data_IF_635070395660
#
_entry.id   IF_635070395660
#
_cell.length_a   1.000
_cell.length_b   1.000
_cell.length_c   1.000
_cell.angle_alpha   90.00
_cell.angle_beta   90.00
_cell.angle_gamma   90.00
#
_symmetry.space_group_name_H-M   'P 1'
#
loop_
_entity.id
_entity.type
_entity.pdbx_description
1 polymer ?
#
# COMPACT_ATOMS: atom_id res chain seq x y z
N UNK A 1 2.27 27.66 0.53
CA UNK A 1 3.24 27.24 -0.17
C UNK A 1 3.59 25.55 0.17
N UNK A 2 3.46 25.36 1.48
CA UNK A 2 3.27 23.97 1.79
C UNK A 2 2.14 23.20 1.50
N UNK A 3 0.84 23.83 1.29
CA UNK A 3 0.10 22.87 0.63
C UNK A 3 -0.29 22.67 -0.79
N UNK A 4 0.41 23.31 -1.12
CA UNK A 4 0.75 23.45 -2.86
C UNK A 4 1.11 21.54 -3.43
N UNK A 5 2.15 20.94 -2.78
CA UNK A 5 3.16 20.20 -3.07
C UNK A 5 1.83 18.70 -3.09
N UNK A 6 0.80 19.01 -1.94
CA UNK A 6 -0.17 17.94 -1.91
C UNK A 6 -1.51 17.74 -2.55
N UNK A 7 -1.75 18.60 -3.38
CA UNK A 7 -2.64 18.77 -4.22
C UNK A 7 -1.99 18.49 -5.33
N UNK A 8 -1.04 18.99 -5.68
CA UNK A 8 -0.98 18.64 -7.81
C UNK A 8 -1.22 16.93 -8.11
N UNK A 9 -1.18 16.38 -6.95
CA UNK A 9 -1.29 14.62 -7.44
C UNK A 9 -3.07 14.64 -7.72
N UNK A 10 -3.71 14.78 -7.01
CA UNK A 10 -5.18 14.66 -7.38
C UNK A 10 -5.76 15.67 -7.92
N UNK A 11 -4.88 16.25 -8.90
CA UNK A 11 -4.93 17.02 -9.94
C UNK A 11 -4.69 16.33 -10.91
N UNK A 12 -3.84 15.19 -11.68
CA UNK A 12 -3.45 14.75 -11.80
C UNK A 12 -4.37 13.69 -12.82
N UNK A 13 -5.75 13.56 -11.76
CA UNK A 13 -6.66 12.36 -12.51
C UNK A 13 -6.99 12.53 -13.34
N UNK A 14 -7.22 13.76 -14.35
CA UNK A 14 -7.56 14.41 -15.18
C UNK A 14 -7.87 13.36 -16.53
N UNK A 15 -6.46 12.76 -16.53
CA UNK A 15 -5.84 12.04 -17.98
C UNK A 15 -6.26 10.38 -18.18
N UNK A 16 -6.34 10.03 -16.49
CA UNK A 16 -6.76 7.91 -16.52
C UNK A 16 -8.02 7.46 -16.96
N UNK A 17 -9.10 8.40 -16.94
CA UNK A 17 -10.60 8.00 -17.04
C UNK A 17 -10.40 8.41 -18.26
N UNK A 18 -10.18 9.14 -19.44
CA UNK A 18 -11.00 9.57 -20.64
C UNK A 18 -10.52 8.11 -21.52
N UNK A 19 -9.42 7.49 -21.36
CA UNK A 19 -9.61 6.20 -22.44
C UNK A 19 -11.30 5.06 -22.04
N UNK A 20 -11.28 4.64 -20.99
CA UNK A 20 -12.32 3.78 -20.42
C UNK A 20 -13.77 4.14 -20.96
N UNK A 21 -14.05 5.53 -21.00
CA UNK A 21 -14.91 6.08 -21.40
C UNK A 21 -15.56 5.62 -23.13
N UNK A 22 -14.01 5.81 -23.95
CA UNK A 22 -14.62 5.14 -24.91
C UNK A 22 -14.78 3.93 -25.03
N UNK A 23 -14.31 3.24 -24.40
CA UNK A 23 -14.39 1.41 -24.38
C UNK A 23 -16.02 1.18 -24.05
N UNK A 24 -16.39 2.23 -23.01
CA UNK A 24 -18.06 1.95 -22.98
C UNK A 24 -19.09 2.04 -23.67
N UNK A 25 -18.55 3.26 -24.33
CA UNK A 25 -19.51 3.73 -25.42
C UNK A 25 -19.13 3.10 -26.62
N UNK A 26 -18.10 2.45 -26.62
CA UNK A 26 -17.87 1.59 -28.43
C UNK A 26 -18.47 -0.28 -28.23
N UNK A 27 -18.47 -0.69 -27.09
CA UNK A 27 -18.30 -1.74 -26.97
C UNK A 27 -17.05 -2.38 -26.82
N UNK A 28 -15.87 -1.79 -26.55
CA UNK A 28 -14.72 -2.69 -26.84
C UNK A 28 -14.42 -2.84 -25.75
N UNK A 29 -14.88 -3.47 -24.86
CA UNK A 29 -13.26 -4.33 -23.82
C UNK A 29 -12.64 -5.22 -24.65
N UNK A 30 -11.69 -5.30 -24.85
CA UNK A 30 -10.62 -6.42 -25.13
C UNK A 30 -10.15 -6.56 -23.60
N UNK A 31 -10.77 -7.64 -22.62
CA UNK A 31 -10.44 -7.97 -21.49
C UNK A 31 -9.04 -9.10 -22.64
N UNK A 32 -8.05 -9.59 -22.23
CA UNK A 32 -6.93 -10.56 -22.09
C UNK A 32 -7.89 -12.20 -22.39
N UNK A 33 -8.79 -11.91 -22.60
CA UNK A 33 -10.10 -13.28 -23.49
C UNK A 33 -10.62 -13.19 -24.04
N UNK A 34 -10.30 -14.57 -25.09
CA UNK A 34 -11.31 -14.01 -26.23
C UNK A 34 -12.63 -14.25 -26.38
N UNK A 35 -13.49 -13.94 -25.20
CA UNK A 35 -14.74 -14.28 -25.23
C UNK A 35 -15.08 -12.19 -24.37
N UNK A 36 -16.09 -11.83 -25.32
CA UNK A 36 -16.61 -10.66 -24.77
C UNK A 36 -17.49 -10.68 -23.26
N UNK A 37 -17.22 -9.61 -22.71
CA UNK A 37 -18.09 -10.03 -21.60
C UNK A 37 -19.72 -10.17 -21.27
N UNK A 38 -19.55 -11.00 -20.55
CA UNK A 38 -21.25 -11.17 -20.36
C UNK A 38 -21.99 -9.58 -20.29
N UNK A 39 -23.46 -9.28 -20.89
CA UNK A 39 -23.90 -7.67 -20.98
C UNK A 39 -24.10 -7.23 -18.87
N UNK A 40 -24.30 -8.42 -18.03
CA UNK A 40 -24.05 -7.85 -16.74
C UNK A 40 -23.27 -7.29 -16.52
N UNK A 41 -21.86 -7.88 -16.95
CA UNK A 41 -20.19 -7.31 -16.23
C UNK A 41 -20.20 -5.72 -16.56
N UNK A 42 -20.86 -6.03 -18.11
CA UNK A 42 -20.53 -4.63 -18.83
C UNK A 42 -21.23 -3.51 -17.72
N UNK A 43 -22.41 -3.80 -17.60
CA UNK A 43 -23.45 -2.59 -16.80
C UNK A 43 -22.87 -2.26 -15.87
N UNK A 44 -22.30 -3.24 -14.93
CA UNK A 44 -21.25 -2.60 -13.65
C UNK A 44 -20.51 -2.16 -13.98
N UNK A 45 -19.11 -2.24 -14.90
CA UNK A 45 -18.46 -1.52 -15.36
C UNK A 45 -18.83 0.09 -15.76
N UNK A 46 -19.78 0.04 -16.41
CA UNK A 46 -19.82 1.62 -17.11
C UNK A 46 -21.18 2.33 -15.86
N UNK A 47 -21.40 1.56 -15.06
CA UNK A 47 -22.11 2.24 -13.78
C UNK A 47 -20.70 2.50 -12.53
N UNK A 48 -19.52 1.87 -12.53
CA UNK A 48 -18.51 2.38 -11.90
C UNK A 48 -17.22 3.50 -12.30
N UNK A 49 -17.57 3.28 -14.00
CA UNK A 49 -17.28 4.04 -14.73
C UNK A 49 -17.80 5.77 -13.98
N UNK A 50 -18.89 5.72 -14.68
CA UNK A 50 -20.06 7.10 -14.31
C UNK A 50 -19.12 7.45 -12.80
N UNK A 51 -19.65 6.41 -12.00
CA UNK A 51 -19.45 7.09 -10.65
C UNK A 51 -18.19 7.84 -9.84
N UNK A 52 -17.07 7.02 -11.03
CA UNK A 52 -15.78 7.93 -10.91
C UNK A 52 -15.55 9.29 -11.44
N UNK A 53 -16.58 9.14 -12.96
CA UNK A 53 -16.46 10.50 -13.27
C UNK A 53 -17.08 11.60 -12.98
N UNK A 54 -18.12 11.27 -11.82
CA UNK A 54 -18.51 12.85 -11.15
C UNK A 54 -17.54 13.18 -9.84
N UNK A 55 -16.85 12.81 -9.82
CA UNK A 55 -15.46 13.15 -9.07
C UNK A 55 -15.03 13.90 -10.00
N UNK A 56 -14.42 13.49 -11.03
CA UNK A 56 -13.31 14.02 -11.82
C UNK A 56 -14.24 15.22 -12.42
N UNK A 57 -15.26 15.45 -12.39
CA UNK A 57 -16.13 17.19 -12.94
C UNK A 57 -16.48 17.63 -11.80
N UNK A 58 -16.39 17.02 -10.57
CA UNK A 58 -16.27 18.36 -9.19
C UNK A 58 -14.82 18.88 -9.55
N UNK A 59 -14.19 18.22 -9.95
CA UNK A 59 -12.22 18.44 -9.97
C UNK A 59 -12.30 19.27 -11.22
N UNK A 60 -12.66 19.20 -11.95
CA UNK A 60 -12.28 19.92 -12.88
C UNK A 60 -13.64 21.22 -12.72
N UNK A 61 -14.75 21.37 -12.05
CA UNK A 61 -15.40 22.14 -11.96
C UNK A 61 -15.28 23.40 -10.59
N UNK A 62 -14.52 22.91 -9.89
CA UNK A 62 -14.52 22.93 -8.05
C UNK A 62 -12.81 23.31 -7.62
N UNK A 63 -11.91 22.41 -8.10
CA UNK A 63 -10.86 21.97 -7.61
C UNK A 63 -10.21 20.92 -6.77
N UNK A 64 -9.25 20.31 -6.69
CA UNK A 64 -8.64 19.21 -5.87
C UNK A 64 -9.37 19.51 -4.50
N UNK A 65 -9.17 20.66 -3.73
CA UNK A 65 -9.30 20.75 -2.40
C UNK A 65 -11.02 20.62 -2.27
N UNK A 66 -11.94 21.36 -2.71
CA UNK A 66 -13.09 21.31 -2.85
C UNK A 66 -13.78 19.80 -2.94
N UNK A 67 -13.12 19.37 -4.01
CA UNK A 67 -13.49 17.73 -4.08
C UNK A 67 -13.21 16.85 -3.07
N UNK A 68 -12.07 16.87 -2.29
CA UNK A 68 -11.11 16.15 -1.14
C UNK A 68 -12.12 16.60 -0.17
N UNK A 69 -12.68 17.79 0.07
CA UNK A 69 -13.57 18.34 1.21
C UNK A 69 -15.13 17.51 0.92
N UNK A 70 -15.74 17.68 0.06
CA UNK A 70 -17.02 16.94 -0.67
C UNK A 70 -17.15 15.05 -0.40
N UNK A 71 -15.65 14.80 -0.50
CA UNK A 71 -15.86 13.29 -0.93
C UNK A 71 -14.79 12.47 0.70
N UNK A 72 -13.98 13.20 1.12
CA UNK A 72 -13.06 12.63 2.16
C UNK A 72 -14.17 11.78 3.30
N UNK A 73 -15.12 12.05 3.47
CA UNK A 73 -15.76 11.53 4.88
C UNK A 73 -16.79 10.45 3.74
N UNK A 74 -16.83 10.13 3.00
CA UNK A 74 -17.28 8.74 2.09
C UNK A 74 -16.40 7.40 2.72
N UNK A 75 -16.88 6.11 2.98
CA UNK A 75 -16.12 4.83 2.56
C UNK A 75 -16.21 5.18 1.31
N UNK A 76 -15.18 4.13 0.69
CA UNK A 76 -15.04 3.19 -0.87
C UNK A 76 -16.78 3.06 -0.81
N UNK A 77 -17.11 1.46 0.15
CA UNK A 77 -18.34 1.20 -0.43
C UNK A 77 -19.58 2.34 0.08
N UNK A 78 -19.55 2.86 0.49
CA UNK A 78 -20.39 4.01 1.19
C UNK A 78 -20.93 4.55 -0.03
N UNK A 79 -20.04 5.34 -0.75
CA UNK A 79 -20.00 6.14 -1.87
C UNK A 79 -20.28 5.23 -3.02
N UNK A 80 -19.55 4.15 -3.58
CA UNK A 80 -20.09 3.28 -4.28
C UNK A 80 -21.79 2.31 -4.40
N UNK A 81 -22.00 2.53 -3.05
CA UNK A 81 -23.41 2.26 -2.52
C UNK A 81 -24.62 3.67 -3.20
N UNK A 82 -24.36 4.31 -2.54
CA UNK A 82 -25.11 5.62 -2.29
C UNK A 82 -25.46 6.35 -3.53
N UNK A 83 -23.90 6.94 -4.24
CA UNK A 83 -23.63 7.57 -5.34
C UNK A 83 -23.45 6.65 -6.66
N UNK A 84 -23.01 5.50 -6.58
CA UNK A 84 -23.10 4.57 -7.54
C UNK A 84 -23.87 3.87 -8.09
N UNK A 85 -24.59 3.94 -6.98
CA UNK A 85 -26.47 2.86 -6.76
C UNK A 85 -26.10 1.42 -7.15
N UNK A 86 -24.71 0.96 -6.57
CA UNK A 86 -24.28 -0.42 -7.01
C UNK A 86 -25.00 -1.68 -6.28
N UNK A 87 -25.63 -2.39 -7.13
CA UNK A 87 -26.12 -3.41 -6.12
C UNK A 87 -25.23 -4.43 -5.45
N UNK A 88 -25.63 -5.07 -3.98
CA UNK A 88 -24.81 -5.82 -3.13
C UNK A 88 -23.77 -6.99 -3.89
N UNK A 89 -24.67 -7.69 -5.08
CA UNK A 89 -24.08 -8.44 -5.80
C UNK A 89 -22.31 -7.69 -6.56
N UNK A 90 -22.94 -6.40 -7.40
CA UNK A 90 -21.87 -5.65 -7.91
C UNK A 90 -20.69 -5.30 -7.06
N UNK A 91 -21.12 -4.56 -5.83
CA UNK A 91 -20.22 -4.13 -4.65
C UNK A 91 -19.67 -5.85 -4.57
N UNK A 92 -20.11 -7.05 -4.39
CA UNK A 92 -18.98 -7.72 -3.96
C UNK A 92 -18.22 -8.45 -5.13
N UNK A 93 -18.51 -7.97 -6.31
CA UNK A 93 -17.72 -8.73 -7.33
C UNK A 93 -16.35 -8.01 -7.28
N UNK A 94 -16.56 -6.39 -7.47
CA UNK A 94 -15.83 -5.22 -7.50
C UNK A 94 -15.00 -5.78 -6.17
N UNK A 95 -15.20 -5.52 -5.04
CA UNK A 95 -14.56 -6.71 -3.88
C UNK A 95 -13.69 -7.81 -4.04
N UNK A 96 -13.78 -8.64 -4.51
CA UNK A 96 -13.00 -9.93 -5.10
C UNK A 96 -12.11 -9.90 -6.15
N UNK A 97 -13.22 -9.68 -7.03
CA UNK A 97 -11.82 -9.03 -8.60
C UNK A 97 -10.89 -8.00 -8.40
N UNK A 98 -11.43 -7.08 -8.14
CA UNK A 98 -10.58 -5.66 -7.89
C UNK A 98 -9.79 -5.61 -7.04
N UNK A 99 -9.59 -6.90 -5.90
CA UNK A 99 -8.78 -6.57 -4.86
C UNK A 99 -9.45 -5.75 -3.50
N UNK A 100 -10.92 -5.53 -3.60
CA UNK A 100 -11.30 -4.30 -2.92
C UNK A 100 -11.68 -4.05 -1.95
N UNK A 101 -12.10 -5.60 -1.06
CA UNK A 101 -13.03 -6.16 -0.38
C UNK A 101 -12.48 -5.61 0.71
N UNK A 102 -10.97 -5.76 1.14
CA UNK A 102 -10.38 -5.54 2.29
C UNK A 102 -9.97 -3.98 2.47
N UNK A 103 -10.16 -3.18 1.34
CA UNK A 103 -10.04 -1.29 0.94
C UNK A 103 -11.65 -0.55 1.61
N UNK A 104 -12.34 -1.64 1.04
CA UNK A 104 -13.80 -0.98 1.11
C UNK A 104 -14.22 0.17 2.09
N UNK A 105 -13.67 -0.19 3.31
CA UNK A 105 -13.67 0.94 4.52
C UNK A 105 -13.61 1.79 4.71
N UNK A 106 -11.76 2.07 4.30
CA UNK A 106 -11.21 3.05 3.88
C UNK A 106 -11.09 4.25 2.83
N UNK A 107 -10.92 5.67 3.59
CA UNK A 107 -11.62 6.83 2.47
C UNK A 107 -11.39 6.72 1.15
N UNK A 108 -12.45 7.08 0.64
CA UNK A 108 -12.94 7.14 -1.09
C UNK A 108 -11.47 8.00 -1.67
N UNK A 109 -10.86 9.18 -0.91
CA UNK A 109 -9.88 9.65 -1.34
C UNK A 109 -8.56 8.83 -1.62
N UNK A 110 -8.56 7.79 -0.80
CA UNK A 110 -7.25 7.03 -0.51
C UNK A 110 -7.89 6.25 -2.10
N UNK A 111 -8.72 5.62 -2.33
CA UNK A 111 -9.06 4.68 -3.65
C UNK A 111 -8.76 5.20 -4.88
N UNK A 112 -9.43 6.62 -4.95
CA UNK A 112 -9.24 7.68 -6.00
C UNK A 112 -7.48 7.90 -6.24
N UNK A 113 -6.54 8.16 -5.22
CA UNK A 113 -5.00 8.07 -5.17
C UNK A 113 -4.39 6.66 -5.83
N UNK A 114 -4.52 5.77 -5.48
CA UNK A 114 -4.49 4.45 -5.36
C UNK A 114 -4.51 4.15 -7.20
N UNK A 115 -6.11 4.38 -7.65
CA UNK A 115 -6.76 4.35 -8.89
C UNK A 115 -5.90 5.24 -10.14
N UNK A 116 -5.25 6.39 -9.79
CA UNK A 116 -3.95 7.09 -10.37
C UNK A 116 -3.05 6.11 -10.94
N UNK A 117 -2.23 5.99 -10.12
CA UNK A 117 -1.11 5.04 -9.77
C UNK A 117 -1.26 3.83 -10.26
N UNK A 118 -2.08 2.92 -10.19
CA UNK A 118 -2.57 1.77 -10.72
C UNK A 118 -3.47 1.65 -12.29
N UNK A 119 -2.76 1.61 -13.00
CA UNK A 119 -3.47 1.69 -14.44
C UNK A 119 -2.96 0.23 -15.51
N UNK A 120 -3.89 0.02 -16.14
CA UNK A 120 -3.39 -1.05 -17.39
C UNK A 120 -2.55 -0.39 -18.21
N UNK A 121 -2.94 0.64 -18.51
CA UNK A 121 -1.78 1.81 -19.19
C UNK A 121 -0.57 1.51 -19.33
N UNK A 122 -0.03 1.82 -17.97
CA UNK A 122 0.94 2.10 -17.09
C UNK A 122 1.98 0.80 -17.30
N UNK A 123 3.13 1.30 -17.75
CA UNK A 123 4.29 -0.21 -17.65
C UNK A 123 4.63 0.31 -16.04
N UNK A 124 4.51 -0.64 -15.46
CA UNK A 124 5.67 -1.30 -13.92
C UNK A 124 7.44 -1.58 -14.18
N UNK A 125 8.01 -1.37 -13.33
CA UNK A 125 9.21 -2.01 -13.41
C UNK A 125 9.55 -2.38 -11.97
N UNK A 126 10.52 -3.18 -12.05
CA UNK A 126 11.48 -3.72 -11.04
C UNK A 126 12.88 -3.56 -11.12
N UNK A 127 13.47 -3.50 -9.45
CA UNK A 127 14.47 -3.40 -9.40
C UNK A 127 15.53 -4.69 -9.59
N UNK A 128 16.21 -5.15 -10.87
CA UNK A 128 16.88 -6.02 -11.73
C UNK A 128 17.87 -6.77 -10.27
N UNK A 129 17.16 -7.42 -9.22
CA UNK A 129 18.49 -7.78 -8.31
C UNK A 129 18.03 -7.45 -7.49
N UNK A 130 16.76 -7.16 -6.90
CA UNK A 130 15.89 -6.78 -5.91
C UNK A 130 15.68 -5.03 -5.02
N UNK A 131 14.38 -4.42 -5.02
CA UNK A 131 14.53 -3.48 -4.75
C UNK A 131 15.04 -2.56 -3.53
N UNK A 132 15.94 -3.73 -2.55
CA UNK A 132 16.90 -3.25 -1.29
C UNK A 132 18.39 -2.81 -1.92
N UNK A 133 18.71 -2.58 -3.21
CA UNK A 133 19.50 -2.20 -4.29
C UNK A 133 19.40 -0.96 -4.33
N UNK A 134 17.91 0.08 -4.16
CA UNK A 134 18.48 1.23 -4.16
C UNK A 134 18.99 1.58 -3.03
N UNK A 135 17.99 1.84 -1.56
CA UNK A 135 18.49 2.28 -0.84
C UNK A 135 19.90 1.71 -0.40
N UNK A 136 20.64 0.72 -0.62
CA UNK A 136 21.94 0.56 -0.14
C UNK A 136 22.79 1.18 -1.32
N UNK A 137 21.97 1.61 -2.54
CA UNK A 137 23.12 2.64 -3.55
C UNK A 137 23.66 4.28 -2.64
N UNK A 138 22.42 4.30 -1.81
CA UNK A 138 23.00 5.65 -1.10
C UNK A 138 23.65 5.28 -0.17
N UNK A 139 23.99 4.18 0.29
CA UNK A 139 25.28 4.16 1.28
C UNK A 139 26.44 4.21 0.68
N UNK A 140 26.64 4.25 -0.82
CA UNK A 140 27.63 4.32 -1.44
C UNK A 140 28.17 5.79 -1.54
N UNK A 141 26.89 6.87 -1.64
CA UNK A 141 27.49 7.95 -1.86
C UNK A 141 27.11 8.96 -0.87
N UNK A 142 26.81 8.59 -0.26
CA UNK A 142 26.54 9.65 1.93
C UNK A 142 27.87 8.95 2.17
N UNK A 143 28.47 10.01 2.39
CA UNK A 143 29.43 10.21 3.31
C UNK A 143 29.15 10.68 4.68
N UNK A 144 27.85 10.27 5.59
CA UNK A 144 27.57 10.23 6.87
C UNK A 144 27.78 9.52 7.87
N UNK A 145 27.76 9.56 9.35
CA UNK A 145 28.36 8.55 10.44
C UNK A 145 26.69 7.80 10.45
N UNK A 146 26.31 6.46 9.99
CA UNK A 146 24.85 5.48 10.07
C UNK A 146 25.31 5.02 10.81
N UNK A 147 24.50 5.32 12.12
CA UNK A 147 24.32 4.50 13.77
C UNK A 147 23.41 3.35 13.60
N UNK A 148 23.46 2.51 13.05
CA UNK A 148 22.49 1.00 13.19
C UNK A 148 22.53 0.70 14.51
N UNK A 149 21.83 -0.21 15.15
CA UNK A 149 21.09 -0.63 16.16
C UNK A 149 21.33 0.13 17.18
N UNK A 150 20.81 1.85 16.49
CA UNK A 150 20.99 2.46 17.61
C UNK A 150 18.82 2.93 17.79
N UNK A 151 18.14 2.82 18.85
CA UNK A 151 17.01 2.87 18.72
C UNK A 151 16.54 4.15 19.46
N UNK A 152 16.24 5.16 18.87
CA UNK A 152 15.88 6.63 19.47
C UNK A 152 14.69 6.29 20.35
N UNK A 153 14.67 6.93 21.67
CA UNK A 153 14.00 6.85 22.80
C UNK A 153 13.19 8.51 23.61
N UNK A 154 14.10 9.27 23.11
CA UNK A 154 13.73 10.76 23.50
C UNK A 154 14.19 11.74 22.53
N UNK A 155 13.28 12.56 22.28
CA UNK A 155 13.87 14.20 21.65
C UNK A 155 13.49 15.05 22.26
N UNK A 156 14.85 16.01 23.13
CA UNK A 156 14.27 17.33 23.67
C UNK A 156 15.14 18.60 22.79
N UNK A 157 14.16 19.33 23.00
CA UNK A 157 14.40 19.98 21.87
C UNK A 157 14.06 22.21 22.49
N UNK A 158 14.30 22.87 22.16
CA UNK A 158 14.15 24.05 22.78
C UNK A 158 14.81 25.56 21.35
N UNK A 159 15.10 26.15 21.97
CA UNK A 159 15.19 27.64 20.55
C UNK A 159 16.69 27.29 20.77
N UNK A 160 17.87 26.79 21.58
CA UNK A 160 18.95 26.58 20.85
C UNK A 160 19.50 25.16 20.60
N UNK A 161 18.66 24.46 20.24
CA UNK A 161 18.89 23.03 19.26
C UNK A 161 18.27 21.58 19.91
N UNK A 162 18.37 20.29 19.51
CA UNK A 162 18.26 18.97 19.83
C UNK A 162 18.93 18.57 20.40
N UNK A 163 18.38 17.51 21.24
CA UNK A 163 19.44 16.16 22.19
C UNK A 163 18.47 15.30 21.39
N UNK A 164 18.50 14.28 20.94
CA UNK A 164 18.44 13.40 20.56
C UNK A 164 19.13 11.86 21.47
N UNK A 165 17.96 11.70 22.14
CA UNK A 165 18.49 10.07 23.31
C UNK A 165 18.47 9.04 22.55
N UNK A 166 19.17 8.26 22.45
CA UNK A 166 19.19 6.82 21.88
C UNK A 166 20.00 5.63 22.83
N UNK A 167 19.50 4.64 22.32
CA UNK A 167 19.90 3.14 22.88
C UNK A 167 20.48 2.06 22.05
N UNK A 168 21.70 1.35 22.21
CA UNK A 168 21.99 0.52 21.07
C UNK A 168 21.98 -0.52 21.79
N UNK A 169 21.15 -0.64 22.70
CA UNK A 169 20.34 -2.44 22.94
C UNK A 169 19.81 -2.53 24.27
N UNK A 170 18.58 -3.14 24.37
CA UNK A 170 17.42 -3.33 25.53
C UNK A 170 17.92 -2.90 27.12
N UNK A 171 19.46 -3.08 27.32
CA UNK A 171 19.73 -2.89 28.69
C UNK A 171 20.92 -2.00 28.61
N UNK A 172 20.82 -1.04 27.72
CA UNK A 172 22.10 -0.37 27.19
C UNK A 172 21.70 1.02 28.04
N UNK A 173 22.39 1.93 28.74
CA UNK A 173 21.83 3.61 29.11
C UNK A 173 21.61 4.22 27.41
N UNK A 174 20.75 5.39 27.75
CA UNK A 174 21.05 6.15 26.84
C UNK A 174 21.91 6.58 26.47
N UNK A 175 22.56 7.09 25.54
CA UNK A 175 22.96 7.83 24.61
C UNK A 175 22.22 9.31 23.69
N UNK A 176 23.18 10.35 24.33
CA UNK A 176 22.66 11.77 23.63
C UNK A 176 23.29 12.41 22.75
N UNK A 177 23.02 12.76 21.60
CA UNK A 177 23.60 13.63 20.65
C UNK A 177 23.18 14.63 20.34
N UNK A 178 23.89 15.42 20.16
CA UNK A 178 23.20 17.09 20.20
C UNK A 178 22.98 17.18 18.03
N UNK A 179 21.94 18.37 18.17
CA UNK A 179 21.64 18.76 16.82
C UNK A 179 20.83 20.22 16.72
N UNK A 180 21.17 20.60 15.74
CA UNK A 180 20.42 22.27 15.33
C UNK A 180 18.86 21.48 15.17
N UNK A 181 18.62 20.53 14.33
CA UNK A 181 17.26 19.98 13.98
C UNK A 181 17.25 18.46 13.66
N UNK A 182 16.07 18.05 14.03
CA UNK A 182 15.47 16.90 13.87
C UNK A 182 14.66 16.23 12.60
N UNK A 183 15.20 15.26 11.90
CA UNK A 183 13.74 14.56 11.23
C UNK A 183 13.24 13.54 10.98
N UNK A 184 12.19 13.27 11.64
CA UNK A 184 12.25 12.69 12.32
C UNK A 184 11.44 11.79 11.11
N UNK A 185 11.82 10.12 10.72
CA UNK A 185 11.51 9.34 9.25
C UNK A 185 11.09 8.16 9.71
N UNK A 186 10.69 7.93 10.85
CA UNK A 186 10.07 6.23 11.78
C UNK A 186 8.17 6.31 11.27
N UNK A 187 7.79 5.58 10.90
CA UNK A 187 6.17 5.51 10.72
C UNK A 187 5.87 6.00 12.15
N UNK A 188 4.07 6.29 12.43
CA UNK A 188 3.74 7.26 13.21
C UNK A 188 3.65 6.20 14.29
N UNK A 189 3.60 5.23 14.51
CA UNK A 189 3.29 4.24 14.89
C UNK A 189 4.52 3.91 16.06
N UNK A 190 5.65 4.11 15.48
CA UNK A 190 7.13 4.15 16.03
C UNK A 190 7.19 4.96 16.71
N UNK A 191 7.13 6.46 16.16
CA UNK A 191 6.78 7.55 16.68
C UNK A 191 6.32 7.67 18.24
N UNK A 192 5.02 7.17 18.09
CA UNK A 192 4.55 6.84 19.53
C UNK A 192 5.40 6.26 20.80
N UNK A 193 6.76 5.74 20.44
CA UNK A 193 7.47 5.25 21.34
C UNK A 193 8.45 5.95 22.06
N UNK A 194 8.95 7.13 21.33
CA UNK A 194 9.26 8.47 21.46
C UNK A 194 8.64 9.35 22.71
N UNK A 195 9.49 9.62 23.31
CA UNK A 195 9.22 10.55 24.20
C UNK A 195 9.58 12.33 23.54
N UNK A 196 8.73 13.10 23.40
CA UNK A 196 9.44 14.36 23.24
C UNK A 196 9.36 15.32 24.40
N UNK A 197 10.05 16.30 24.57
CA UNK A 197 10.19 17.37 25.19
C UNK A 197 10.66 18.81 24.89
N UNK A 198 9.58 19.89 24.69
CA UNK A 198 8.43 19.32 25.53
C UNK A 198 7.66 18.61 24.68
N UNK A 199 6.70 17.98 25.06
CA UNK A 199 5.77 17.31 24.18
C UNK A 199 4.53 18.05 22.91
N UNK A 200 4.72 17.27 22.52
CA UNK A 200 3.60 17.59 20.87
C UNK A 200 2.51 18.05 20.86
N UNK A 201 2.19 18.50 20.38
CA UNK A 201 0.68 19.41 20.33
C UNK A 201 -0.20 18.14 20.21
N UNK A 202 -0.99 18.55 21.05
CA UNK A 202 -2.68 17.55 21.22
C UNK A 202 -3.28 17.34 19.92
N UNK A 203 -2.95 18.29 18.94
CA UNK A 203 -3.40 17.57 17.47
C UNK A 203 -2.79 16.90 16.59
N UNK A 204 -1.13 16.68 16.84
CA UNK A 204 -0.01 16.47 16.32
C UNK A 204 0.17 15.09 17.34
N UNK A 205 0.13 14.39 18.25
CA UNK A 205 -0.10 13.37 18.75
C UNK A 205 -1.76 12.93 18.32
N UNK A 206 -2.77 13.46 18.30
CA UNK A 206 -3.75 12.66 18.08
C UNK A 206 -4.07 12.19 16.21
N UNK A 207 -3.20 13.03 15.60
CA UNK A 207 -2.94 12.84 14.59
C UNK A 207 -2.30 11.06 14.40
N UNK A 208 -0.54 11.41 14.90
CA UNK A 208 0.03 10.29 15.35
C UNK A 208 -0.43 8.99 16.05
N UNK A 209 -1.41 9.20 16.39
CA UNK A 209 -2.22 8.09 17.39
C UNK A 209 -3.25 7.42 16.46
N UNK A 210 -4.14 8.01 15.65
CA UNK A 210 -5.44 7.59 15.31
C UNK A 210 -5.25 7.51 13.69
N UNK A 211 -4.33 8.38 12.85
CA UNK A 211 -4.25 7.28 11.49
C UNK A 211 -3.71 5.71 11.56
N UNK A 212 -4.83 6.02 10.39
CA UNK A 212 -4.74 4.19 10.35
C UNK A 212 -3.80 3.62 9.78
N UNK A 213 -3.25 2.85 9.70
CA UNK A 213 -2.22 1.83 8.90
C UNK A 213 -2.64 0.54 8.26
N UNK A 214 -2.58 0.08 7.26
CA UNK A 214 -3.32 -0.85 6.39
C UNK A 214 -2.19 -1.95 7.35
N UNK A 215 -3.07 -3.59 7.40
CA UNK A 215 -2.39 -4.78 7.29
C UNK A 215 -1.42 -5.55 6.16
N UNK A 216 -0.71 -5.39 5.82
CA UNK A 216 -0.20 -6.74 4.72
C UNK A 216 0.93 -7.35 4.96
N UNK A 217 0.69 -8.90 4.13
CA UNK A 217 1.08 -10.12 4.57
C UNK A 217 1.57 -10.53 3.00
N UNK A 218 3.23 -10.93 3.03
CA UNK A 218 3.41 -11.81 1.73
C UNK A 218 3.52 -13.06 2.10
N UNK A 219 3.02 -14.10 1.09
CA UNK A 219 3.77 -15.09 1.04
C UNK A 219 4.51 -15.54 -0.20
N UNK A 220 5.74 -15.86 0.45
CA UNK A 220 6.39 -16.41 -0.92
C UNK A 220 6.98 -18.04 -0.85
N UNK A 221 6.61 -18.21 -2.16
CA UNK A 221 7.11 -19.61 -2.29
C UNK A 221 8.40 -20.42 -3.09
N UNK A 222 9.37 -20.66 -2.63
CA UNK A 222 10.07 -21.21 -3.57
C UNK A 222 9.67 -22.29 -4.60
N UNK A 223 10.03 -22.72 -5.60
CA UNK A 223 9.96 -23.99 -6.67
C UNK A 223 11.42 -24.36 -7.45
N UNK A 224 11.53 -25.65 -7.44
CA UNK A 224 12.73 -26.38 -8.25
C UNK A 224 11.85 -26.44 -9.49
N UNK A 225 11.07 -26.00 -10.14
CA UNK A 225 9.96 -26.09 -11.10
C UNK A 225 9.40 -24.80 -11.25
N UNK A 226 9.37 -23.95 -12.68
CA UNK A 226 7.98 -22.95 -13.09
C UNK A 226 7.22 -23.32 -13.49
N UNK A 227 6.28 -24.25 -12.87
CA UNK A 227 5.04 -25.38 -13.55
C UNK A 227 3.95 -24.19 -14.07
N UNK A 228 3.96 -22.82 -13.87
CA UNK A 228 2.95 -21.73 -14.11
C UNK A 228 3.29 -21.56 -15.93
N UNK A 229 4.59 -21.62 -16.35
CA UNK A 229 4.85 -21.49 -17.63
C UNK A 229 4.38 -22.59 -18.46
N UNK A 230 4.07 -23.41 -17.83
CA UNK A 230 3.27 -24.58 -18.57
C UNK A 230 2.11 -24.24 -19.12
N UNK A 231 1.58 -23.50 -18.46
CA UNK A 231 0.07 -23.16 -18.57
C UNK A 231 -0.11 -21.88 -19.38
N UNK A 232 1.22 -20.99 -20.08
CA UNK A 232 1.84 -20.04 -20.72
C UNK A 232 1.65 -18.55 -20.14
N UNK A 233 1.91 -19.11 -18.71
CA UNK A 233 2.09 -17.95 -17.38
C UNK A 233 3.14 -17.07 -17.55
N UNK A 234 3.13 -15.85 -17.85
CA UNK A 234 4.62 -15.19 -17.81
C UNK A 234 4.48 -13.96 -17.17
N UNK A 235 4.75 -13.70 -15.74
CA UNK A 235 3.95 -11.96 -15.14
C UNK A 235 2.89 -11.88 -14.53
N UNK A 236 2.46 -11.14 -14.13
CA UNK A 236 1.03 -10.71 -14.27
C UNK A 236 1.14 -11.20 -12.93
N UNK A 237 -0.88 -11.61 -12.73
CA UNK A 237 -1.62 -11.99 -11.35
C UNK A 237 -2.89 -13.14 -11.47
N UNK A 238 -3.11 -14.15 -10.58
CA UNK A 238 -3.89 -15.00 -10.63
C UNK A 238 -4.75 -14.51 -9.76
N UNK A 239 -6.28 -14.84 -9.68
CA UNK A 239 -7.03 -14.30 -8.61
C UNK A 239 -7.90 -15.36 -7.87
N UNK A 240 -7.65 -15.62 -6.59
CA UNK A 240 -8.91 -16.74 -6.10
C UNK A 240 -9.77 -15.95 -4.79
N UNK A 241 -11.17 -16.86 -4.45
CA UNK A 241 -11.64 -16.26 -3.25
C UNK A 241 -11.15 -17.02 -1.98
N UNK A 242 -10.07 -17.64 -2.55
CA UNK A 242 -9.20 -18.63 -1.13
C UNK A 242 -8.74 -17.65 -0.61
N UNK A 243 -8.23 -17.92 0.76
CA UNK A 243 -7.45 -17.21 1.80
C UNK A 243 -6.29 -16.44 0.87
N UNK A 244 -5.46 -17.33 -0.19
CA UNK A 244 -4.87 -16.49 -0.33
C UNK A 244 -4.24 -14.97 -1.67
N UNK A 245 -6.22 -14.63 -1.84
CA UNK A 245 -6.70 -13.51 -2.51
C UNK A 245 -5.69 -13.48 -4.21
N UNK A 246 -4.57 -13.31 -4.13
CA UNK A 246 -3.95 -12.60 -5.52
C UNK A 246 -2.32 -13.54 -4.93
N UNK A 247 -2.03 -14.15 -6.53
CA UNK A 247 -1.13 -14.92 -6.73
C UNK A 247 0.06 -13.99 -8.23
N UNK A 248 1.03 -13.34 -7.71
CA UNK A 248 1.67 -12.98 -8.52
C UNK A 248 2.79 -13.33 -9.04
N UNK A 249 2.88 -13.74 -10.51
CA UNK A 249 3.96 -14.42 -11.21
C UNK A 249 5.27 -13.38 -11.10
N UNK A 250 6.52 -13.86 -11.17
CA UNK A 250 7.50 -13.09 -11.00
C UNK A 250 7.58 -12.44 -12.56
N UNK A 251 7.88 -11.49 -13.07
CA UNK A 251 8.44 -10.68 -14.40
C UNK A 251 10.02 -11.16 -14.65
N UNK A 252 10.78 -11.57 -13.98
CA UNK A 252 12.66 -11.83 -13.78
C UNK A 252 12.06 -13.19 -13.60
N UNK A 253 13.49 -13.77 -14.34
CA UNK A 253 14.68 -15.19 -13.74
C UNK A 253 15.89 -15.37 -13.11
N UNK A 254 16.24 -15.79 -12.69
CA UNK A 254 17.41 -15.88 -12.14
C UNK A 254 18.31 -16.60 -13.20
N UNK A 255 19.16 -15.60 -13.00
CA UNK A 255 20.35 -15.60 -14.35
C UNK A 255 20.93 -17.06 -14.00
N UNK A 256 21.26 -17.82 -12.95
CA UNK A 256 21.98 -18.66 -12.48
C UNK A 256 21.54 -20.18 -12.52
N UNK A 257 20.21 -19.83 -12.51
CA UNK A 257 19.39 -21.21 -12.61
C UNK A 257 17.62 -20.97 -13.26
N UNK A 258 17.71 -21.53 -14.56
CA UNK A 258 16.48 -21.04 -15.16
C UNK A 258 15.45 -21.99 -14.79
N UNK A 259 15.34 -23.19 -14.17
CA UNK A 259 14.45 -24.09 -13.10
C UNK A 259 13.37 -23.42 -12.13
N UNK A 260 14.72 -22.62 -11.15
CA UNK A 260 14.25 -21.89 -10.04
C UNK A 260 13.03 -20.88 -9.93
N UNK A 261 11.54 -20.92 -9.36
CA UNK A 261 10.98 -19.70 -9.25
C UNK A 261 10.61 -19.36 -7.77
N UNK A 262 10.30 -18.21 -7.67
CA UNK A 262 9.78 -17.46 -6.81
C UNK A 262 8.52 -16.76 -6.89
N UNK A 263 7.73 -17.49 -6.46
CA UNK A 263 6.67 -17.23 -6.64
C UNK A 263 5.72 -16.49 -5.13
N UNK A 264 5.14 -15.41 -5.27
CA UNK A 264 4.31 -14.69 -4.50
C UNK A 264 3.13 -15.03 -4.65
N UNK A 265 3.30 -16.32 -3.64
CA UNK A 265 1.80 -17.20 -3.29
C UNK A 265 0.66 -16.53 -3.21
N UNK A 266 0.94 -15.72 -2.41
CA UNK A 266 -0.29 -14.39 -1.62
C UNK A 266 0.86 -13.12 -1.16
N UNK A 267 -0.42 -12.57 -1.79
CA UNK A 267 -0.18 -10.39 -1.37
C UNK A 267 -1.60 -10.37 -0.64
N UNK A 268 -2.09 -9.92 0.30
CA UNK A 268 -3.10 -9.57 1.07
C UNK A 268 -2.57 -8.47 1.89
N UNK A 269 -4.17 -7.63 2.03
CA UNK A 269 -4.07 -6.39 2.91
C UNK A 269 -5.41 -6.62 3.55
N UNK A 270 -5.37 -5.61 4.21
CA UNK A 270 -6.86 -5.36 5.55
C UNK A 270 -6.66 -6.63 6.41
N UNK A 271 -8.39 -7.19 6.65
CA UNK A 271 -8.76 -8.67 6.99
C UNK A 271 -8.13 -9.38 6.61
N UNK A 272 -7.60 -9.73 5.39
CA UNK A 272 -7.06 -11.03 4.55
C UNK A 272 -5.85 -10.88 5.08
N UNK A 273 -5.23 -9.72 5.52
CA UNK A 273 -3.58 -9.82 5.63
C UNK A 273 -3.74 -10.38 7.46
N UNK A 274 -4.65 -9.77 8.32
CA UNK A 274 -4.90 -9.72 9.39
C UNK A 274 -5.09 -11.60 10.05
N UNK A 275 -5.88 -12.24 9.02
CA UNK A 275 -6.09 -13.61 9.44
C UNK A 275 -4.83 -14.32 9.69
N UNK A 276 -4.06 -13.97 8.87
CA UNK A 276 -2.56 -14.68 8.88
C UNK A 276 -1.95 -14.41 10.07
N UNK A 277 -1.85 -13.30 10.84
CA UNK A 277 -1.00 -13.09 11.97
C UNK A 277 -0.61 -14.40 13.05
N UNK A 278 -1.60 -14.69 13.22
CA UNK A 278 -1.71 -16.16 14.48
C UNK A 278 -1.01 -16.88 13.56
N UNK A 279 -0.82 -17.11 12.40
CA UNK A 279 -0.47 -18.46 11.87
C UNK A 279 1.14 -18.49 11.63
N UNK A 280 1.47 -19.69 12.18
CA UNK A 280 2.58 -20.07 11.57
C UNK A 280 3.32 -20.12 9.71
N UNK A 281 4.19 -19.68 9.38
CA UNK A 281 5.14 -19.86 8.08
C UNK A 281 4.48 -20.59 7.55
N UNK A 282 4.84 -22.40 8.11
CA UNK A 282 4.33 -23.40 7.40
C UNK A 282 3.18 -23.69 7.27
N UNK A 283 2.01 -23.25 8.34
CA UNK A 283 0.74 -23.54 8.27
C UNK A 283 0.35 -22.63 6.54
N UNK A 284 1.08 -21.43 6.64
CA UNK A 284 0.58 -20.46 5.32
C UNK A 284 1.17 -21.37 4.21
N UNK A 285 2.40 -21.75 4.12
CA UNK A 285 2.80 -22.60 3.29
C UNK A 285 2.03 -23.65 2.82
N UNK A 286 1.15 -24.41 3.83
CA UNK A 286 0.10 -25.94 3.25
C UNK A 286 -1.03 -24.84 2.56
N UNK A 287 -0.87 -24.14 3.53
CA UNK A 287 -2.66 -23.29 3.16
C UNK A 287 -2.55 -22.09 1.76
N UNK A 288 -0.95 -21.93 1.90
CA UNK A 288 -0.68 -21.77 0.03
C UNK A 288 -0.41 -22.33 -1.20
N UNK A 289 -0.10 -23.29 -0.79
CA UNK A 289 -0.29 -24.98 -2.22
C UNK A 289 -1.10 -25.39 -1.94
N UNK A 290 -2.42 -25.50 -1.12
CA UNK A 290 -3.16 -25.86 -1.52
C UNK A 290 -4.17 -24.69 -2.11
N UNK A 291 -4.17 -24.03 -2.31
CA UNK A 291 -4.65 -22.57 -3.15
C UNK A 291 -4.09 -22.71 -4.28
N UNK A 292 -3.27 -23.25 -4.82
CA UNK A 292 -2.10 -23.25 -5.60
C UNK A 292 -2.34 -24.59 -6.71
N UNK A 293 -2.78 -25.59 -5.62
CA UNK A 293 -3.01 -27.03 -6.50
C UNK A 293 -4.67 -27.00 -6.86
N UNK A 294 -5.49 -26.13 -6.73
CA UNK A 294 -6.41 -25.80 -6.96
C UNK A 294 -6.61 -25.10 -8.32
N UNK A 295 -5.40 -24.68 -8.76
CA UNK A 295 -5.23 -23.37 -9.52
C UNK A 295 -4.27 -24.55 -11.04
N UNK A 296 -3.37 -24.89 -10.74
CA UNK A 296 -2.09 -25.27 -11.12
C UNK A 296 -1.96 -27.05 -11.42
N UNK A 297 -2.67 -27.54 -10.27
CA UNK A 297 -3.19 -28.99 -10.06
C UNK A 297 -1.79 -29.66 -9.21
N UNK A 298 -1.77 -30.59 -8.47
CA UNK A 298 -1.39 -31.60 -7.26
C UNK A 298 0.50 -31.45 -7.85
N UNK A 299 0.73 -31.21 -8.61
CA UNK A 299 2.12 -31.27 -8.75
C UNK A 299 2.92 -30.56 -8.07
N UNK A 300 2.24 -29.02 -7.76
CA UNK A 300 2.74 -28.50 -7.33
C UNK A 300 3.24 -28.40 -5.50
N UNK A 301 2.57 -29.60 -4.89
CA UNK A 301 3.22 -29.66 -3.77
C UNK A 301 4.83 -30.34 -3.93
N UNK A 302 4.86 -31.21 -5.23
CA UNK A 302 6.19 -31.76 -5.34
C UNK A 302 7.42 -30.97 -5.84
N UNK A 303 6.94 -29.47 -6.67
CA UNK A 303 7.92 -28.63 -7.00
C UNK A 303 8.43 -27.88 -5.52
N UNK A 304 7.61 -27.72 -4.53
CA UNK A 304 7.76 -26.65 -3.65
C UNK A 304 9.20 -26.97 -2.54
N UNK A 305 9.88 -25.86 -2.54
CA UNK A 305 11.24 -26.07 -1.88
C UNK A 305 11.31 -25.16 -0.39
N UNK A 306 10.42 -24.28 -0.31
CA UNK A 306 10.59 -23.40 0.57
C UNK A 306 9.27 -22.51 0.90
N UNK A 307 9.06 -21.48 1.66
CA UNK A 307 8.57 -20.55 2.15
C UNK A 307 8.95 -19.59 3.06
N UNK A 308 9.10 -17.89 2.42
CA UNK A 308 8.88 -16.78 3.18
C UNK A 308 7.84 -15.75 3.45
N UNK A 309 7.47 -16.22 4.35
CA UNK A 309 6.57 -15.27 5.07
C UNK A 309 6.65 -13.49 5.68
N UNK A 310 6.24 -12.64 5.01
CA UNK A 310 6.60 -11.03 5.24
C UNK A 310 5.44 -10.56 5.82
N UNK A 311 4.66 -10.37 7.58
CA UNK A 311 4.07 -9.94 8.00
C UNK A 311 4.13 -8.52 8.40
N UNK A 312 4.01 -7.37 7.75
CA UNK A 312 4.23 -6.04 7.81
C UNK A 312 3.64 -5.53 9.61
N UNK A 313 2.91 -6.09 9.75
CA UNK A 313 2.03 -5.70 11.12
C UNK A 313 2.74 -6.33 12.32
N UNK A 314 3.56 -7.37 12.07
CA UNK A 314 4.43 -7.54 12.91
C UNK A 314 5.67 -7.06 13.03
N UNK A 315 5.90 -6.52 12.42
CA UNK A 315 7.08 -5.81 12.14
C UNK A 315 7.70 -4.56 13.28
N UNK A 316 8.63 -4.92 14.46
CA UNK A 316 8.57 -3.92 15.44
C UNK A 316 9.51 -2.84 15.17
N UNK A 317 9.66 -2.01 13.90
CA UNK A 317 10.02 -1.16 13.54
C UNK A 317 9.01 -0.07 12.76
N UNK A 318 7.94 -0.68 12.20
CA UNK A 318 7.17 0.03 11.21
C UNK A 318 6.10 -0.18 11.64
N UNK A 319 5.38 -1.66 12.13
CA UNK A 319 4.41 -1.78 13.12
C UNK A 319 3.15 -1.24 12.24
N UNK A 320 3.34 -2.10 11.32
CA UNK A 320 2.52 -1.62 9.78
C UNK A 320 2.29 -1.02 8.73
N UNK A 321 1.76 -1.54 7.89
CA UNK A 321 2.55 -2.15 6.12
C UNK A 321 2.92 -0.27 5.43
N UNK A 322 1.32 0.23 5.93
CA UNK A 322 1.65 1.65 5.13
C UNK A 322 0.36 2.37 5.77
N UNK A 323 0.31 4.03 5.45
CA UNK A 323 -0.51 4.74 5.84
C UNK A 323 -1.92 4.45 4.58
N UNK A 324 -2.79 4.02 5.09
CA UNK A 324 -3.98 4.56 4.38
C UNK A 324 -5.21 4.60 4.99
N UNK A 325 -5.55 6.01 5.00
CA UNK A 325 -6.94 6.30 5.61
C UNK A 325 -8.14 6.31 5.63
N UNK A 326 -8.34 6.27 6.99
CA UNK A 326 -9.90 6.17 7.09
C UNK A 326 -10.79 7.41 6.55
N UNK A 327 -11.96 7.55 6.23
CA UNK A 327 -12.74 8.60 6.17
C UNK A 327 -12.66 9.67 7.42
N UNK A 328 -12.43 10.90 6.58
CA UNK A 328 -12.17 12.24 7.29
C UNK A 328 -10.57 12.61 7.55
N UNK A 329 -10.11 11.36 7.51
CA UNK A 329 -8.46 11.47 8.32
C UNK A 329 -7.47 12.37 7.44
N UNK A 330 -7.92 12.23 6.10
CA UNK A 330 -6.85 13.18 5.02
C UNK A 330 -7.31 15.05 5.68
N UNK A 331 -8.93 15.26 5.86
CA UNK A 331 -9.19 16.44 6.39
C UNK A 331 -8.44 17.13 7.44
N UNK A 332 -8.49 15.93 8.43
CA UNK A 332 -7.97 16.21 10.20
C UNK A 332 -6.33 15.61 10.17
N UNK A 333 -6.02 14.84 9.71
CA UNK A 333 -4.68 14.42 10.19
C UNK A 333 -3.45 14.66 8.80
N UNK A 334 -3.76 14.86 7.75
CA UNK A 334 -2.54 15.11 6.69
C UNK A 334 -1.16 16.57 6.90
N UNK A 335 -2.29 17.35 7.30
CA UNK A 335 -1.15 18.72 7.35
C UNK A 335 -0.71 18.58 9.30
N UNK A 336 -1.57 18.06 9.89
CA UNK A 336 -0.35 18.05 11.52
C UNK A 336 0.48 16.67 11.33
N UNK A 337 0.26 15.66 10.14
CA UNK A 337 1.69 14.22 10.29
C UNK A 337 2.59 15.33 9.46
N UNK A 338 2.22 16.20 8.81
CA UNK A 338 4.08 16.82 7.72
C UNK A 338 4.27 17.95 8.65
N UNK A 339 3.23 18.43 9.35
CA UNK A 339 3.75 20.08 10.15
C UNK A 339 4.90 19.74 11.32
N UNK A 340 5.88 20.55 11.24
CA UNK A 340 7.05 20.53 11.98
C UNK A 340 6.64 21.07 13.19
N UNK A 341 7.39 21.00 14.44
CA UNK A 341 6.70 21.48 15.56
C UNK A 341 8.57 22.18 16.76
N UNK A 342 8.33 23.13 15.96
CA UNK A 342 9.62 24.00 16.71
C UNK A 342 10.82 23.27 15.85
N UNK A 343 12.14 22.88 15.97
CA UNK A 343 13.38 22.06 15.46
C UNK A 343 12.83 20.87 15.21
N UNK A 344 11.33 20.04 15.04
CA UNK A 344 11.37 18.84 15.20
C UNK A 344 10.83 18.94 14.11
N UNK A 345 10.98 18.05 12.76
CA UNK A 345 10.81 18.08 11.39
C UNK A 345 10.07 16.40 11.48
N UNK A 346 9.02 16.20 10.10
CA UNK A 346 8.66 14.66 10.33
C UNK A 346 8.63 14.45 8.19
N UNK A 347 9.10 13.43 7.71
CA UNK A 347 9.16 12.87 6.97
C UNK A 347 8.91 10.70 7.02
N UNK A 348 7.90 10.87 5.54
CA UNK A 348 8.02 9.53 5.61
C UNK A 348 6.46 9.77 4.67
N UNK A 349 6.27 8.31 4.37
CA UNK A 349 5.16 7.52 3.26
C UNK A 349 4.09 8.14 4.22
N UNK A 350 3.71 7.96 5.61
CA UNK A 350 2.36 8.71 6.44
C UNK A 350 2.25 10.75 6.20
N UNK A 351 3.36 11.12 5.23
CA UNK A 351 3.65 12.66 5.05
C UNK A 351 3.24 12.91 3.96
N UNK A 352 3.18 12.51 2.80
CA UNK A 352 2.77 12.54 1.38
C UNK A 352 1.63 11.88 0.98
N UNK A 353 1.69 12.53 -0.01
CA UNK A 353 0.46 11.20 -1.32
C UNK A 353 0.84 11.18 -2.71
N UNK A 354 0.97 9.88 -3.19
CA UNK A 354 -0.22 9.09 -2.41
C UNK A 354 0.58 8.11 -1.80
N UNK A 355 -0.23 7.52 -0.57
CA UNK A 355 0.28 6.59 0.42
C UNK A 355 0.53 5.31 -0.46
N UNK A 356 1.49 4.02 0.31
CA UNK A 356 2.41 3.22 -0.06
C UNK A 356 3.62 3.09 -1.26
N UNK A 357 4.10 4.04 -1.44
CA UNK A 357 4.98 4.22 -2.65
C UNK A 357 6.08 5.07 -2.35
#
# INVERSE_FOLDING_TARGET
MHLNIFYSTLCNMTNVLTEDILKCQSKKLKLISPTAPAPSVMKVYCRLTWTFLTVKDEVEAHGCWAALKKYDHYSVKEYLKEEGDLSPEALRMIGELLNEQSLMYTALSEMIYDQTDISDSTKYFEVVGGSDLLPKAFLTVLDIPILLNSRLKRISHSHKGVVVSYQTGQQSSLTDLQADVVLVTTTTKAALFMDFIPPLSPKKMEALRSVHYDSSTKILLTFNNKFWENDGIRGGKSITDGPTRFIYYPSHSFQKNKTIGVLLASYTWGDDSLLFLGASDEALKELALSDLAKIHGEQVWDFCTGVVVKKWSMDPYSLGAFALFTPYQHLEYAKELFKSEGRVHFAGEHTAFPHAW
#
